data_IF_180124731098
#
_entry.id   IF_180124731098
#
_cell.length_a   1.000
_cell.length_b   1.000
_cell.length_c   1.000
_cell.angle_alpha   90.00
_cell.angle_beta   90.00
_cell.angle_gamma   90.00
#
_symmetry.space_group_name_H-M   'P 1'
#
loop_
_entity.id
_entity.type
_entity.pdbx_description
1 polymer ?
#
# COMPACT_ATOMS: atom_id res chain seq x y z
N UNK A 1 4.26 13.37 -10.85
CA UNK A 1 3.43 13.02 -9.71
C UNK A 1 2.50 12.08 -10.37
N UNK A 2 2.59 10.95 -9.86
CA UNK A 2 1.90 9.71 -10.35
C UNK A 2 1.28 8.40 -9.07
N UNK A 3 -0.34 8.49 -9.05
CA UNK A 3 -0.50 7.05 -8.27
C UNK A 3 0.01 5.79 -9.04
N UNK A 4 0.82 5.16 -7.89
CA UNK A 4 1.30 3.68 -8.75
C UNK A 4 0.44 2.50 -8.54
N UNK A 5 -0.19 2.75 -7.04
CA UNK A 5 -1.34 1.61 -6.60
C UNK A 5 -2.36 2.27 -5.65
N UNK A 6 -3.40 1.49 -5.88
CA UNK A 6 -4.35 1.77 -4.70
C UNK A 6 -4.84 -0.03 -3.91
N UNK A 7 -4.86 0.26 -3.07
CA UNK A 7 -4.89 -1.64 -2.53
C UNK A 7 -5.89 -1.24 -0.52
N UNK A 8 -6.97 -2.74 -0.58
CA UNK A 8 -7.16 -2.70 -0.03
C UNK A 8 -7.51 -4.13 1.10
N UNK A 9 -6.75 -4.23 1.85
CA UNK A 9 -6.52 -5.54 2.86
C UNK A 9 -7.36 -5.68 4.42
N UNK A 10 -7.42 -6.57 4.63
CA UNK A 10 -8.03 -7.35 5.63
C UNK A 10 -6.87 -7.25 7.02
N UNK A 11 -6.88 -6.63 7.70
CA UNK A 11 -5.84 -6.63 8.67
C UNK A 11 -6.41 -7.70 9.66
N UNK A 12 -5.51 -8.69 10.12
CA UNK A 12 -6.12 -9.94 10.68
C UNK A 12 -5.44 -9.86 12.33
N UNK A 13 -4.47 -8.43 12.96
CA UNK A 13 -3.40 -8.54 13.51
C UNK A 13 -2.28 -9.23 13.33
N UNK A 14 -1.08 -8.87 14.50
CA UNK A 14 -0.19 -8.73 14.17
C UNK A 14 0.86 -10.05 13.97
N UNK A 15 0.30 -11.08 14.07
CA UNK A 15 0.55 -12.30 14.09
C UNK A 15 0.30 -13.33 12.60
N UNK A 16 -0.86 -12.92 11.81
CA UNK A 16 -1.17 -13.24 10.90
C UNK A 16 -1.09 -11.94 9.37
N UNK A 17 -0.24 -12.29 8.27
CA UNK A 17 -0.36 -11.40 7.11
C UNK A 17 -2.10 -10.86 7.17
N UNK A 18 -1.92 -9.43 6.47
CA UNK A 18 -3.07 -9.27 6.33
C UNK A 18 -3.55 -9.78 4.93
N UNK A 19 -4.97 -10.35 4.65
CA UNK A 19 -5.21 -10.70 3.31
C UNK A 19 -5.87 -9.27 2.48
N UNK A 20 -5.50 -9.66 1.38
CA UNK A 20 -6.18 -8.65 -0.24
C UNK A 20 -7.45 -9.05 0.10
N UNK A 21 -8.06 -7.65 -0.27
CA UNK A 21 -9.80 -7.65 -0.79
C UNK A 21 -9.33 -7.21 -1.94
N UNK A 22 -8.28 -6.30 -2.53
CA UNK A 22 -7.98 -5.93 -3.79
C UNK A 22 -6.84 -4.86 -3.83
N UNK A 23 -6.35 -4.72 -4.87
CA UNK A 23 -5.44 -4.23 -5.63
C UNK A 23 -5.28 -4.00 -6.87
N UNK A 24 -5.45 -2.68 -6.67
CA UNK A 24 -4.98 -2.33 -8.56
C UNK A 24 -3.79 -1.13 -8.24
N UNK A 25 -3.37 -1.58 -9.37
CA UNK A 25 -1.57 -1.11 -9.68
C UNK A 25 -1.50 -0.62 -11.29
N UNK A 26 -0.66 0.50 -11.38
CA UNK A 26 -0.47 1.02 -12.37
C UNK A 26 1.21 1.03 -12.58
N UNK A 27 1.68 -0.21 -13.34
CA UNK A 27 3.13 -0.18 -13.62
C UNK A 27 3.66 0.05 -15.05
N UNK A 28 2.65 0.97 -15.93
CA UNK A 28 2.99 1.04 -17.39
C UNK A 28 4.34 1.80 -17.57
N UNK A 29 5.17 2.68 -16.61
CA UNK A 29 5.95 3.02 -17.17
C UNK A 29 7.65 1.94 -16.75
N UNK A 30 7.42 1.08 -16.05
CA UNK A 30 8.24 -0.27 -16.11
C UNK A 30 8.33 -0.58 -17.79
N UNK A 31 9.53 -1.77 -17.88
CA UNK A 31 9.49 -2.36 -18.88
C UNK A 31 8.50 -3.74 -19.04
N UNK A 32 7.89 -4.20 -20.09
CA UNK A 32 7.15 -5.08 -19.93
C UNK A 32 7.51 -6.35 -19.05
N UNK A 33 8.78 -6.66 -19.12
CA UNK A 33 9.15 -7.68 -18.45
C UNK A 33 9.14 -7.79 -17.14
N UNK A 34 9.37 -6.40 -16.68
CA UNK A 34 9.47 -6.22 -15.34
C UNK A 34 8.25 -5.99 -14.43
N UNK A 35 6.82 -5.77 -15.23
CA UNK A 35 5.96 -5.15 -14.63
C UNK A 35 5.38 -6.47 -13.52
N UNK A 36 5.37 -7.35 -13.89
CA UNK A 36 4.94 -8.40 -12.96
C UNK A 36 6.16 -8.16 -11.54
N UNK A 37 7.05 -8.35 -11.69
CA UNK A 37 8.06 -8.63 -10.73
C UNK A 37 7.51 -7.10 -9.75
N UNK A 38 7.61 -5.93 -10.21
CA UNK A 38 7.23 -4.54 -9.60
C UNK A 38 5.88 -5.04 -9.33
N UNK A 39 4.65 -5.07 -9.50
CA UNK A 39 3.83 -5.46 -8.98
C UNK A 39 3.42 -6.93 -7.54
N UNK A 40 4.31 -7.66 -8.26
CA UNK A 40 4.62 -8.58 -7.09
C UNK A 40 5.66 -7.65 -5.77
N UNK A 41 6.16 -6.60 -5.92
CA UNK A 41 7.34 -6.32 -5.17
C UNK A 41 6.58 -4.72 -4.53
N UNK A 42 5.47 -4.30 -5.07
CA UNK A 42 4.41 -3.52 -4.78
C UNK A 42 3.74 -3.77 -3.49
N UNK A 43 2.69 -5.49 -4.33
CA UNK A 43 2.18 -6.06 -2.83
C UNK A 43 2.89 -6.63 -1.75
N UNK A 44 4.06 -7.23 -2.03
CA UNK A 44 4.96 -7.70 -0.60
C UNK A 44 4.61 -6.31 0.35
N UNK A 45 5.25 -4.99 -0.45
CA UNK A 45 5.93 -4.47 0.35
C UNK A 45 4.26 -3.46 1.10
N UNK A 46 3.03 -3.47 0.68
CA UNK A 46 1.96 -3.19 1.16
C UNK A 46 1.73 -3.85 2.21
N UNK A 47 1.64 -5.04 1.92
CA UNK A 47 0.98 -6.29 2.82
C UNK A 47 1.83 -6.14 4.27
N UNK A 48 3.38 -6.12 4.20
CA UNK A 48 4.04 -5.41 5.50
C UNK A 48 3.91 -4.55 5.93
N UNK A 49 3.75 -3.31 5.58
CA UNK A 49 3.96 -1.97 6.63
C UNK A 49 2.48 -1.92 6.98
N UNK A 50 1.10 -2.77 6.48
CA UNK A 50 -0.14 -2.90 6.65
C UNK A 50 -0.48 -3.76 7.95
N UNK A 51 0.49 -4.77 8.10
CA UNK A 51 0.53 -5.86 9.15
C UNK A 51 1.45 -4.69 10.28
N UNK A 52 1.84 -3.76 10.04
CA UNK A 52 2.96 -3.12 11.10
C UNK A 52 2.09 -2.09 11.23
N UNK A 53 1.19 -1.65 11.01
CA UNK A 53 0.33 -0.71 11.52
C UNK A 53 -0.78 -0.97 12.10
N UNK A 54 -0.76 -0.87 12.82
CA UNK A 54 -1.69 -0.70 14.61
C UNK A 54 -3.49 -0.08 13.81
N UNK A 55 -4.60 -1.05 14.18
CA UNK A 55 -5.01 -0.61 14.00
C UNK A 55 -5.87 1.13 15.05
N UNK A 56 -6.42 2.04 13.88
CA UNK A 56 -6.54 3.35 14.28
C UNK A 56 -5.60 4.54 13.71
N UNK A 57 -4.34 3.84 13.77
CA UNK A 57 -3.34 4.65 12.81
C UNK A 57 -3.15 5.01 11.17
N UNK A 58 -2.30 6.08 11.42
CA UNK A 58 -2.01 6.00 9.76
C UNK A 58 -0.76 6.35 9.50
N UNK A 59 0.20 5.78 8.56
CA UNK A 59 1.70 5.98 8.47
C UNK A 59 2.13 6.34 6.97
N UNK A 60 3.42 7.00 6.44
CA UNK A 60 3.65 7.11 5.80
C UNK A 60 5.31 6.24 5.59
N UNK A 61 5.34 5.50 4.54
CA UNK A 61 6.83 5.19 4.33
C UNK A 61 7.36 5.22 3.14
N UNK A 62 8.20 5.73 3.21
CA UNK A 62 9.48 5.77 2.29
C UNK A 62 9.98 4.50 1.67
N UNK A 63 9.79 4.44 0.30
CA UNK A 63 10.62 3.42 -0.13
C UNK A 63 11.43 3.32 -1.38
N UNK A 64 12.72 3.87 -1.22
CA UNK A 64 13.59 4.61 -2.81
C UNK A 64 12.36 5.84 -2.49
N UNK A 65 11.93 5.74 -4.18
CA UNK A 65 11.19 7.12 -4.69
C UNK A 65 9.76 7.61 -4.73
N UNK A 66 9.40 6.13 -4.13
CA UNK A 66 7.98 5.85 -3.68
C UNK A 66 7.41 6.43 -2.29
N UNK A 67 6.66 6.78 -1.79
CA UNK A 67 5.56 6.73 -0.46
C UNK A 67 4.32 5.76 -0.74
N UNK A 68 4.37 4.92 0.49
CA UNK A 68 3.05 3.76 0.83
C UNK A 68 2.46 5.24 1.51
N UNK A 69 1.39 5.27 1.38
CA UNK A 69 0.68 6.01 2.35
C UNK A 69 -0.43 4.53 2.92
N UNK A 70 -0.31 4.15 4.14
CA UNK A 70 -1.24 3.21 4.81
C UNK A 70 -2.11 3.93 6.18
N UNK A 71 -3.71 3.47 5.55
CA UNK A 71 -4.19 3.59 6.79
C UNK A 71 -5.06 2.33 7.35
N UNK A 72 -4.87 1.90 8.56
CA UNK A 72 -5.69 1.03 9.30
C UNK A 72 -7.10 1.72 9.63
N UNK A 73 -8.48 1.48 9.86
CA UNK A 73 -9.84 1.23 10.58
C UNK A 73 -9.74 0.55 11.75
N UNK A 74 -10.38 0.74 12.78
CA UNK A 74 -10.46 0.22 13.66
C UNK A 74 -11.45 -1.31 13.29
N UNK A 75 -12.02 -1.15 12.30
CA UNK A 75 -12.80 -2.35 11.91
C UNK A 75 -11.59 -3.09 10.97
N UNK A 76 -10.71 -3.33 11.36
CA UNK A 76 -9.42 -4.23 10.67
C UNK A 76 -9.55 -3.84 9.29
N UNK A 77 -10.14 -2.89 8.33
CA UNK A 77 -10.26 -2.52 7.21
C UNK A 77 -8.86 -1.53 7.32
N UNK A 78 -8.12 -1.96 6.34
CA UNK A 78 -6.80 -1.18 5.86
C UNK A 78 -6.62 -0.72 4.38
N UNK A 79 -6.71 0.48 4.48
CA UNK A 79 -6.49 1.05 2.91
C UNK A 79 -4.92 1.87 2.80
N UNK A 80 -4.20 1.03 1.45
CA UNK A 80 -2.85 1.74 1.24
C UNK A 80 -2.88 2.37 -0.33
N UNK A 81 -2.57 3.35 -0.24
CA UNK A 81 -1.98 3.86 -1.67
C UNK A 81 -0.06 4.21 -1.84
N UNK A 82 0.05 3.73 -3.19
CA UNK A 82 1.14 3.85 -3.51
C UNK A 82 1.46 5.14 -4.99
N UNK A 83 2.57 5.99 -3.81
CA UNK A 83 2.67 7.59 -4.92
C UNK A 83 3.75 7.45 -5.40
N UNK A 84 4.20 8.62 -6.10
CA UNK A 84 5.73 9.21 -6.40
C UNK A 84 5.85 9.86 -4.97
N UNK A 85 6.89 10.55 -4.61
CA UNK A 85 7.23 11.33 -3.16
C UNK A 85 6.29 12.87 -3.94
N UNK A 86 6.21 13.13 -4.75
CA UNK A 86 5.53 14.00 -5.38
C UNK A 86 4.02 14.39 -5.64
N UNK A 87 3.70 13.16 -5.01
CA UNK A 87 2.22 13.08 -4.99
C UNK A 87 1.96 13.69 -3.56
N UNK A 88 0.79 15.12 -3.42
CA UNK A 88 0.49 15.16 -1.93
C UNK A 88 0.10 13.75 -0.95
N UNK A 89 1.01 14.14 0.17
CA UNK A 89 0.41 13.04 1.42
C UNK A 89 -0.98 13.29 1.74
N UNK A 90 -1.74 14.56 1.63
CA UNK A 90 -3.03 15.15 1.61
C UNK A 90 -3.67 14.34 0.50
N UNK A 91 -3.71 14.33 -0.54
CA UNK A 91 -4.49 14.09 -1.56
C UNK A 91 -4.64 12.14 -1.32
N UNK A 92 -3.14 11.85 -1.14
CA UNK A 92 -3.08 10.12 -1.05
C UNK A 92 -4.74 9.72 0.43
N UNK A 93 -4.39 10.50 1.19
CA UNK A 93 -5.05 10.14 2.67
C UNK A 93 -6.59 10.31 2.11
N UNK A 94 -6.62 11.25 1.27
CA UNK A 94 -8.36 11.11 0.77
C UNK A 94 -8.95 10.37 0.14
N UNK A 95 -7.48 9.77 -0.57
CA UNK A 95 -8.47 9.12 -2.00
C UNK A 95 -8.23 7.54 -1.15
N UNK A 96 -7.43 7.02 0.19
CA UNK A 96 -7.82 5.80 1.19
C UNK A 96 -8.86 6.10 1.65
N UNK A 97 -9.25 7.50 2.22
CA UNK A 97 -10.54 7.36 3.05
C UNK A 97 -11.98 7.42 2.19
N UNK A 98 -11.87 7.51 0.65
CA UNK A 98 -12.64 7.33 -0.54
C UNK A 98 -13.08 6.00 -0.71
N UNK A 99 -11.74 5.21 -0.92
CA UNK A 99 -12.02 4.32 -1.31
C UNK A 99 -12.24 3.27 0.01
N UNK A 100 -11.87 3.54 1.04
CA UNK A 100 -12.63 2.67 2.42
C UNK A 100 -14.19 3.12 2.57
N UNK A 101 -14.38 4.34 2.44
CA UNK A 101 -15.80 4.32 2.91
C UNK A 101 -16.83 3.76 1.52
N UNK A 102 -16.41 4.05 0.13
CA UNK A 102 -16.71 3.24 -1.30
C UNK A 102 -16.90 1.98 -0.74
N UNK A 103 -15.64 0.95 -0.25
CA UNK A 103 -16.24 -0.31 -0.08
C UNK A 103 -17.26 -1.20 0.61
N UNK A 104 -16.89 -0.18 2.13
CA UNK A 104 -17.93 -0.55 3.50
C UNK A 104 -19.11 0.12 2.62
N UNK A 105 -19.63 0.77 2.18
CA UNK A 105 -20.94 1.45 1.25
C UNK A 105 -21.36 0.27 0.48
N UNK A 106 -20.30 -0.36 -0.61
CA UNK A 106 -20.95 -1.56 -0.93
C UNK A 106 -21.30 -2.86 -0.39
N UNK A 107 -20.11 -2.90 0.78
CA UNK A 107 -19.87 -4.53 1.40
C UNK A 107 -20.22 -4.68 2.97
N UNK A 108 -20.58 -3.03 2.94
CA UNK A 108 -20.40 -3.01 4.95
C UNK A 108 -21.79 -3.69 5.29
N UNK A 109 -22.50 -4.27 4.74
CA UNK A 109 -23.61 -4.81 5.52
C UNK A 109 -23.20 -6.24 5.22
N UNK A 110 -22.10 -7.03 4.70
CA UNK A 110 -21.83 -8.50 4.06
C UNK A 110 -20.60 -8.90 4.72
N UNK A 111 -20.95 -9.42 6.17
CA UNK A 111 -19.70 -9.23 6.65
C UNK A 111 -18.88 -11.00 5.91
N UNK A 112 -18.86 -11.15 4.76
CA UNK A 112 -18.05 -12.11 4.11
C UNK A 112 -16.10 -11.63 3.76
N UNK A 113 -16.77 -10.70 4.00
CA UNK A 113 -15.24 -9.85 3.09
C UNK A 113 -13.98 -10.00 4.88
N UNK A 114 -15.02 -10.02 6.32
CA UNK A 114 -14.21 -10.32 7.26
C UNK A 114 -13.27 -11.65 7.38
N UNK A 115 -13.99 -12.55 6.98
CA UNK A 115 -13.52 -13.88 6.71
C UNK A 115 -12.64 -14.65 5.37
N UNK A 116 -12.41 -13.39 4.44
CA UNK A 116 -11.19 -13.72 3.78
C UNK A 116 -10.28 -14.46 4.31
N UNK A 117 -9.82 -15.86 3.63
CA UNK A 117 -8.79 -16.19 4.23
C UNK A 117 -7.36 -16.38 3.15
N UNK A 118 -8.16 -15.97 2.02
CA UNK A 118 -7.03 -15.63 0.32
C UNK A 118 -7.20 -14.63 -0.22
N UNK A 119 -6.44 -14.26 -0.72
CA UNK A 119 -6.12 -12.83 -1.51
C UNK A 119 -7.26 -13.02 -2.72
N UNK A 120 -8.35 -11.46 -2.64
CA UNK A 120 -9.52 -11.61 -3.33
C UNK A 120 -9.21 -10.36 -4.43
N UNK A 121 -9.80 -10.76 -5.32
CA UNK A 121 -10.63 -9.68 -6.05
C UNK A 121 -11.45 -8.09 -6.28
N UNK A 122 -12.51 -8.97 -5.03
CA UNK A 122 -13.53 -8.41 -4.61
C UNK A 122 -13.50 -6.73 -5.29
N UNK A 123 -12.40 -5.86 -4.51
CA UNK A 123 -12.44 -4.86 -4.41
C UNK A 123 -11.81 -3.96 -6.05
N UNK A 124 -11.50 -5.38 -6.82
CA UNK A 124 -10.24 -4.36 -7.45
C UNK A 124 -11.10 -3.66 -8.69
N UNK A 125 -12.44 -3.75 -9.21
CA UNK A 125 -13.54 -2.37 -10.29
C UNK A 125 -13.59 -1.54 -9.38
N UNK A 126 -13.96 -1.29 -7.72
CA UNK A 126 -13.77 -0.02 -7.46
C UNK A 126 -12.41 0.72 -6.89
N UNK A 127 -10.87 0.01 -7.00
CA UNK A 127 -9.62 0.23 -6.39
C UNK A 127 -9.15 0.70 -8.40
N UNK A 128 -9.41 0.23 -9.12
CA UNK A 128 -9.24 0.31 -10.83
C UNK A 128 -10.05 1.93 -11.30
N UNK A 129 -11.11 2.22 -10.89
CA UNK A 129 -12.08 3.20 -10.99
C UNK A 129 -11.16 4.15 -10.35
N UNK A 130 -10.75 4.01 -8.91
CA UNK A 130 -9.99 4.87 -8.57
C UNK A 130 -9.17 5.57 -8.76
N UNK A 131 -7.89 4.53 -9.01
CA UNK A 131 -6.53 4.70 -9.53
C UNK A 131 -6.85 5.70 -10.87
N UNK A 132 -7.38 5.11 -11.46
CA UNK A 132 -7.62 6.32 -12.91
C UNK A 132 -8.19 7.37 -12.37
N UNK A 133 -8.90 7.74 -11.74
CA UNK A 133 -9.86 9.09 -11.43
C UNK A 133 -8.67 9.78 -10.57
N UNK A 134 -7.88 9.47 -9.82
CA UNK A 134 -7.60 10.16 -8.70
C UNK A 134 -5.82 10.03 -9.16
N UNK A 135 -5.45 9.76 -10.50
CA UNK A 135 -4.18 10.57 -11.02
C UNK A 135 -4.18 11.55 -10.78
N UNK A 136 -5.22 12.39 -11.27
CA UNK A 136 -4.94 13.62 -11.01
C UNK A 136 -5.47 14.36 -9.62
N UNK A 137 -4.55 14.49 -8.54
CA UNK A 137 -4.65 15.04 -7.40
C UNK A 137 -5.84 16.10 -7.01
N UNK A 138 -6.33 16.80 -7.70
CA UNK A 138 -7.12 18.02 -7.54
C UNK A 138 -8.51 17.50 -7.43
N UNK A 139 -8.59 16.17 -7.98
CA UNK A 139 -10.03 15.20 -7.55
C UNK A 139 -10.29 14.82 -6.43
N UNK A 140 -8.67 14.53 -5.68
CA UNK A 140 -8.53 14.07 -4.50
C UNK A 140 -8.85 15.54 -3.40
N UNK A 141 -8.41 16.42 -3.98
CA UNK A 141 -8.34 17.50 -3.27
C UNK A 141 -9.93 18.13 -2.82
N UNK A 142 -10.98 17.49 -3.84
CA UNK A 142 -12.36 18.31 -3.58
C UNK A 142 -12.85 16.93 -2.48
N UNK A 143 -12.68 15.93 -2.44
CA UNK A 143 -12.74 14.78 -1.67
C UNK A 143 -12.16 15.42 0.12
N UNK A 144 -11.19 16.42 0.59
CA UNK A 144 -10.57 16.67 1.08
C UNK A 144 -11.60 18.07 1.47
N UNK A 145 -12.04 18.82 0.95
CA UNK A 145 -12.78 19.68 1.07
C UNK A 145 -14.02 18.85 1.14
N UNK A 146 -14.80 18.42 1.03
CA UNK A 146 -16.04 17.47 1.48
C UNK A 146 -15.94 17.23 2.89
N UNK A 147 -14.79 16.30 2.81
CA UNK A 147 -13.93 15.40 4.50
C UNK A 147 -13.92 16.14 4.97
N UNK A 148 -14.71 16.91 6.27
CA UNK A 148 -13.97 17.64 7.02
C UNK A 148 -12.98 17.38 8.06
N UNK A 149 -13.02 15.83 7.97
CA UNK A 149 -12.80 14.72 9.05
C UNK A 149 -11.15 14.30 8.88
N UNK A 150 -10.90 14.88 7.75
CA UNK A 150 -9.31 14.47 8.05
C UNK A 150 -8.17 15.20 9.07
N UNK A 151 -8.75 15.70 10.00
CA UNK A 151 -8.07 16.22 10.91
C UNK A 151 -7.87 14.91 12.84
N UNK A 152 -7.12 15.63 12.86
CA UNK A 152 -6.52 14.49 14.47
C UNK A 152 -5.35 13.43 14.32
N UNK A 153 -5.62 12.52 13.46
CA UNK A 153 -4.48 11.60 13.25
C UNK A 153 -3.69 11.92 12.69
N UNK A 154 -2.68 11.56 13.73
CA UNK A 154 -0.81 12.05 13.53
C UNK A 154 -0.77 10.87 12.60
N UNK A 155 0.04 11.37 11.55
CA UNK A 155 0.23 10.66 10.85
C UNK A 155 1.56 10.34 10.68
N UNK A 156 1.84 8.81 11.04
CA UNK A 156 3.17 9.03 11.25
C UNK A 156 4.40 8.53 10.16
N UNK A 157 5.12 9.04 9.90
CA UNK A 157 6.33 8.92 9.17
C UNK A 157 7.84 8.86 8.79
N UNK A 158 7.75 7.47 8.02
CA UNK A 158 8.94 6.59 8.23
C UNK A 158 9.82 6.81 6.68
N UNK A 159 10.80 7.45 7.06
CA UNK A 159 12.37 7.84 5.73
C UNK A 159 12.32 6.48 5.55
N UNK A 160 12.25 4.84 5.72
CA UNK A 160 12.64 4.15 5.17
C UNK A 160 11.80 2.72 5.66
N UNK A 161 11.66 1.75 4.43
CA UNK A 161 11.01 0.57 5.29
C UNK A 161 11.67 0.09 6.33
N UNK A 162 12.52 -0.06 6.34
CA UNK A 162 13.37 -0.68 7.67
C UNK A 162 13.29 -0.26 8.83
N UNK A 163 12.41 1.01 9.02
CA UNK A 163 11.66 1.93 10.05
C UNK A 163 11.17 1.27 10.49
N UNK A 164 10.00 0.63 9.74
CA UNK A 164 8.82 -0.33 9.94
C UNK A 164 8.91 -1.73 10.64
N UNK A 165 10.59 -1.91 10.32
CA UNK A 165 10.57 -3.27 10.72
C UNK A 165 10.62 -3.88 12.07
N UNK A 166 10.55 -4.98 12.49
CA UNK A 166 10.44 -5.40 14.23
C UNK A 166 12.84 -5.44 14.24
N UNK A 167 13.51 -4.69 15.42
CA UNK A 167 14.53 -4.95 15.72
C UNK A 167 14.91 -6.65 15.62
N UNK A 168 15.81 -6.29 14.90
CA UNK A 168 16.58 -7.32 14.48
C UNK A 168 16.12 -8.00 13.24
N UNK A 169 14.68 -7.31 12.46
CA UNK A 169 14.60 -8.38 11.18
C UNK A 169 14.80 -7.10 10.20
N UNK A 170 15.57 -8.07 9.10
CA UNK A 170 16.08 -7.58 7.64
C UNK A 170 14.95 -7.47 6.39
N UNK A 171 14.77 -6.53 5.80
CA UNK A 171 14.09 -7.02 4.67
C UNK A 171 14.22 -8.27 3.74
N UNK A 172 15.71 -8.25 3.72
CA UNK A 172 15.61 -9.54 3.05
C UNK A 172 15.44 -10.70 3.22
N UNK A 173 15.39 -10.87 4.08
CA UNK A 173 14.91 -12.20 5.24
C UNK A 173 13.48 -12.17 4.77
N UNK A 174 12.47 -11.26 4.89
CA UNK A 174 11.51 -11.23 4.40
C UNK A 174 10.63 -11.46 3.38
N UNK A 175 12.07 -11.06 2.19
CA UNK A 175 11.80 -10.85 0.85
C UNK A 175 11.80 -12.73 0.86
N UNK A 176 12.77 -13.31 1.16
CA UNK A 176 13.01 -14.84 1.32
C UNK A 176 11.63 -15.59 1.74
N UNK A 177 11.27 -15.34 2.94
CA UNK A 177 10.13 -15.78 3.36
C UNK A 177 8.49 -15.53 2.32
N UNK A 178 8.45 -14.41 1.46
CA UNK A 178 6.85 -14.02 1.06
C UNK A 178 6.63 -14.68 0.06
N UNK A 179 5.49 -15.22 0.49
CA UNK A 179 4.63 -15.91 -0.65
C UNK A 179 4.11 -14.94 -1.91
N UNK A 180 4.20 -13.91 -1.48
CA UNK A 180 3.65 -12.79 -2.45
C UNK A 180 4.72 -12.34 -3.92
N UNK A 181 6.19 -12.90 -3.81
CA UNK A 181 7.08 -13.12 -4.71
C UNK A 181 7.12 -14.22 -5.01
N UNK A 182 7.91 -14.44 -6.63
CA UNK A 182 7.65 -15.41 -7.32
C UNK A 182 9.24 -15.49 -6.92
N UNK A 183 10.33 -16.26 -7.01
CA UNK A 183 11.95 -16.65 -6.98
C UNK A 183 12.16 -15.55 -7.86
N UNK A 184 11.68 -15.14 -9.22
CA UNK A 184 12.27 -14.68 -10.41
C UNK A 184 12.08 -12.61 -9.63
N UNK A 185 11.40 -12.71 -8.96
CA UNK A 185 10.89 -11.29 -8.27
C UNK A 185 11.89 -10.92 -6.65
N UNK A 186 12.29 -12.20 -6.11
CA UNK A 186 13.44 -12.64 -5.09
C UNK A 186 14.10 -11.83 -5.42
N UNK A 187 15.11 -12.58 -6.25
CA UNK A 187 16.04 -12.21 -6.87
C UNK A 187 16.27 -10.81 -7.79
N UNK A 188 15.11 -10.77 -8.36
CA UNK A 188 15.61 -9.20 -9.00
C UNK A 188 15.43 -8.11 -8.10
N UNK A 189 14.39 -8.18 -6.63
CA UNK A 189 14.73 -7.35 -5.71
C UNK A 189 15.60 -7.30 -5.04
N UNK A 190 16.56 -8.55 -4.60
CA UNK A 190 17.91 -8.59 -3.93
C UNK A 190 19.05 -7.82 -4.89
N UNK A 191 19.06 -8.16 -6.36
CA UNK A 191 19.65 -7.71 -6.41
C UNK A 191 19.48 -5.85 -7.16
N UNK A 192 18.67 -5.73 -7.36
CA UNK A 192 18.64 -3.90 -7.32
C UNK A 192 19.06 -3.53 -6.33
N UNK A 193 18.53 -3.62 -5.54
CA UNK A 193 19.14 -3.38 -3.72
C UNK A 193 20.90 -3.71 -3.65
N UNK A 194 21.51 -4.71 -4.11
CA UNK A 194 22.81 -4.57 -4.27
C UNK A 194 23.62 -3.98 -4.99
N UNK A 195 22.90 -3.34 -6.00
CA UNK A 195 23.22 -2.50 -7.62
C UNK A 195 23.23 -0.97 -6.75
N UNK A 196 21.81 -0.41 -5.90
CA UNK A 196 21.76 1.10 -5.71
C UNK A 196 22.51 0.78 -4.55
N UNK A 197 23.27 -0.23 -3.66
CA UNK A 197 24.48 -0.33 -2.11
C UNK A 197 25.33 0.34 -2.78
N UNK A 198 25.61 0.02 -3.85
CA UNK A 198 27.11 0.19 -4.60
C UNK A 198 27.63 1.45 -5.17
N UNK A 199 26.12 2.90 -5.03
CA UNK A 199 26.90 3.98 -5.13
C UNK A 199 26.53 4.69 -3.66
N UNK A 200 26.42 4.51 -2.33
CA UNK A 200 26.04 5.36 -1.13
C UNK A 200 27.86 5.05 -0.22
N UNK A 201 28.97 5.19 -1.31
CA UNK A 201 30.40 5.20 -0.91
C UNK A 201 30.63 6.00 -2.14
N UNK A 202 30.59 6.80 -2.46
CA UNK A 202 31.65 8.53 -3.14
C UNK A 202 31.11 9.47 -2.72
#
# INVERSE_FOLDING_TARGET
MRLVGVGLLLYKGDATPPTFIGMATDVSNFGYFQRGTVREGIMFIARTIAQRTQPGMRQTVKNEEYLCHVHVKDNGLAGIVVADAEYPTTAAFSVIGKVLDDFMQQHGQDDSWRTLEADGILANPLLEAALVKYQDHTQADKIAKIQKDLDETKIILHQTIDSVLKRGEKLDALVDKSNDLSLASQMFYKQARKTNSCCRFM
#
